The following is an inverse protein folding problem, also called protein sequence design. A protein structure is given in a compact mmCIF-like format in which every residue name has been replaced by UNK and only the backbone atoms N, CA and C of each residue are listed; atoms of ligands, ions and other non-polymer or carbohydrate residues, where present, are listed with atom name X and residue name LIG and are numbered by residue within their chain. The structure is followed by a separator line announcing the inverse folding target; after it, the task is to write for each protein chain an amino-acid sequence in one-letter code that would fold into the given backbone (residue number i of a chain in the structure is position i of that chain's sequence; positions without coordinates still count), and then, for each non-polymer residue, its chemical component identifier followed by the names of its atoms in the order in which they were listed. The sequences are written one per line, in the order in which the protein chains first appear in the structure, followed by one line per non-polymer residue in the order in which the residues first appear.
data_IF_082915357174
#
_entry.id   IF_082915357174
#
_cell.length_a   1.000
_cell.length_b   1.000
_cell.length_c   1.000
_cell.angle_alpha   90.00
_cell.angle_beta   90.00
_cell.angle_gamma   90.00
#
_symmetry.space_group_name_H-M   'P 1'
#
loop_
_entity.id
_entity.type
_entity.pdbx_description
1 polymer ?
#
# COMPACT_ATOMS: atom_id res chain seq x y z
N UNK A 1 -17.46 -3.95 1.47
CA UNK A 1 -16.37 -4.00 1.48
C UNK A 1 -16.12 -4.01 0.19
N UNK A 2 -15.28 -2.97 -0.17
CA UNK A 2 -14.67 -3.01 -1.75
C UNK A 2 -13.27 -3.32 -1.93
N UNK A 3 -13.05 -4.42 -2.63
CA UNK A 3 -11.87 -4.99 -2.75
C UNK A 3 -11.14 -3.89 -3.59
N UNK A 4 -9.21 -4.14 -2.85
CA UNK A 4 -8.39 -3.26 -3.33
C UNK A 4 -8.32 -3.83 -4.86
N UNK A 5 -8.71 -4.58 -5.35
CA UNK A 5 -8.74 -4.96 -6.65
C UNK A 5 -8.86 -3.95 -7.45
N UNK A 6 -10.15 -3.01 -7.37
CA UNK A 6 -10.50 -1.80 -8.36
C UNK A 6 -9.45 -0.84 -8.20
N UNK A 7 -8.34 -0.52 -7.69
CA UNK A 7 -7.43 -0.13 -7.74
C UNK A 7 -6.23 -0.35 -7.83
N UNK A 8 -5.64 -1.21 -7.40
CA UNK A 8 -4.49 -1.87 -7.15
C UNK A 8 -4.37 -3.97 -7.93
N UNK A 9 -3.40 -3.88 -8.76
CA UNK A 9 -3.01 -5.10 -9.15
C UNK A 9 -2.59 -6.39 -8.42
N UNK A 10 -2.59 -7.66 -8.67
CA UNK A 10 -2.51 -8.46 -7.56
C UNK A 10 -0.88 -8.64 -6.83
N UNK A 11 -0.22 -8.04 -7.90
CA UNK A 11 1.57 -7.50 -7.49
C UNK A 11 1.52 -6.40 -6.50
N UNK A 12 0.82 -5.41 -6.36
CA UNK A 12 0.96 -4.03 -6.11
C UNK A 12 0.51 -4.31 -4.86
N UNK A 13 -0.68 -4.87 -4.58
CA UNK A 13 -1.43 -5.00 -3.26
C UNK A 13 -0.08 -5.66 -2.37
N UNK A 14 0.21 -6.38 -2.96
CA UNK A 14 1.08 -7.60 -2.28
C UNK A 14 2.38 -6.71 -1.88
N UNK A 15 2.67 -6.06 -2.22
CA UNK A 15 4.32 -4.80 -2.50
C UNK A 15 3.34 -3.99 -0.90
N UNK A 16 2.70 -3.51 -0.68
CA UNK A 16 1.92 -2.76 0.15
C UNK A 16 1.77 -3.61 1.51
N UNK A 17 1.19 -4.74 1.12
CA UNK A 17 0.68 -5.95 2.87
C UNK A 17 1.77 -6.10 3.22
N UNK A 18 3.32 -6.53 2.18
CA UNK A 18 4.53 -6.93 3.10
C UNK A 18 5.39 -5.70 3.88
N UNK A 19 5.17 -4.38 2.79
CA UNK A 19 6.03 -3.23 3.58
C UNK A 19 4.85 -3.01 5.21
N UNK A 20 3.70 -3.15 5.24
CA UNK A 20 3.23 -2.80 6.45
C UNK A 20 3.10 -3.89 7.41
N UNK A 21 3.32 -5.00 6.85
CA UNK A 21 3.04 -6.06 7.96
C UNK A 21 4.37 -6.84 8.01
N UNK A 22 5.65 -6.76 7.97
CA UNK A 22 6.60 -7.44 7.67
C UNK A 22 6.79 -8.70 8.65
N UNK A 23 7.48 -9.27 7.99
CA UNK A 23 7.38 -11.00 8.87
C UNK A 23 6.15 -11.84 8.35
N UNK A 24 4.58 -11.32 7.72
CA UNK A 24 3.56 -11.73 7.73
C UNK A 24 3.76 -12.81 6.15
N UNK A 25 2.77 -14.02 6.50
CA UNK A 25 2.65 -14.84 5.10
C UNK A 25 1.44 -13.83 4.37
N UNK A 26 1.50 -13.41 2.69
CA UNK A 26 0.38 -12.79 1.97
C UNK A 26 -0.89 -13.24 2.20
N UNK A 27 -2.13 -12.70 2.85
CA UNK A 27 -3.34 -13.29 2.88
C UNK A 27 -3.68 -14.04 1.13
N UNK A 28 -4.42 -14.91 0.98
CA UNK A 28 -4.95 -15.10 0.23
C UNK A 28 -5.98 -14.40 -0.65
N UNK A 29 -7.04 -13.56 -0.04
CA UNK A 29 -7.41 -12.74 -0.39
C UNK A 29 -7.05 -11.05 -0.42
N UNK A 30 -6.91 -9.87 -1.26
CA UNK A 30 -6.73 -8.68 -0.58
C UNK A 30 -6.99 -7.95 0.17
N UNK A 31 -6.32 -7.02 1.00
CA UNK A 31 -7.29 -6.28 1.80
C UNK A 31 -8.42 -5.24 1.29
N UNK A 32 -9.02 -4.87 1.94
CA UNK A 32 -10.22 -4.04 1.57
C UNK A 32 -9.47 -2.51 0.81
N UNK A 33 -10.32 -1.47 0.09
CA UNK A 33 -9.74 -0.22 -0.19
C UNK A 33 -10.04 0.76 0.86
N UNK A 34 -10.17 0.47 2.32
CA UNK A 34 -9.88 1.31 3.32
C UNK A 34 -8.59 1.00 3.78
N UNK A 35 -8.19 0.20 3.90
CA UNK A 35 -6.93 -0.33 4.10
C UNK A 35 -6.15 -0.37 3.47
N UNK A 36 -5.74 -0.43 2.71
CA UNK A 36 -4.69 -0.42 1.26
C UNK A 36 -4.78 1.74 1.17
N UNK A 37 -5.67 2.54 1.22
CA UNK A 37 -6.04 3.88 1.28
C UNK A 37 -5.22 4.15 2.41
N UNK A 38 -5.28 3.60 3.62
CA UNK A 38 -4.99 3.87 5.09
C UNK A 38 -3.16 3.68 4.48
N UNK A 39 -2.86 2.58 4.49
CA UNK A 39 -1.35 2.17 4.10
C UNK A 39 -1.20 3.29 3.53
N UNK A 40 -1.27 3.46 2.44
CA UNK A 40 -0.74 4.69 1.28
C UNK A 40 -0.66 6.20 1.65
N UNK A 41 -1.94 6.25 2.99
CA UNK A 41 -1.78 7.71 3.64
C UNK A 41 -0.60 7.64 4.58
N UNK A 42 0.07 6.54 5.38
CA UNK A 42 0.90 6.14 6.25
C UNK A 42 2.26 5.94 5.53
N UNK A 43 2.21 5.69 4.15
CA UNK A 43 3.91 6.34 3.54
C UNK A 43 3.67 7.54 3.34
N UNK A 44 2.68 8.65 2.93
CA UNK A 44 2.69 9.86 2.79
C UNK A 44 2.78 10.30 4.40
N UNK A 45 2.94 10.13 5.48
CA UNK A 45 2.99 10.54 6.73
C UNK A 45 2.16 10.60 7.53
N UNK A 46 1.35 10.10 7.05
CA UNK A 46 -0.09 9.95 8.15
C UNK A 46 0.24 8.68 9.15
N UNK A 47 0.02 9.37 11.04
CA UNK A 47 0.16 8.53 12.00
C UNK A 47 -0.40 7.60 12.03
N UNK A 48 -1.97 7.58 12.15
CA UNK A 48 -3.13 6.61 12.05
C UNK A 48 -3.11 6.42 13.87
N UNK A 49 -2.77 7.71 14.40
CA UNK A 49 -3.38 7.68 15.69
C UNK A 49 -4.92 7.90 16.09
N UNK A 50 -5.48 6.93 17.21
CA UNK A 50 -7.22 6.98 17.78
C UNK A 50 -7.86 8.11 17.03
N UNK A 51 -7.34 9.42 17.68
CA UNK A 51 -7.56 10.77 17.38
C UNK A 51 -7.46 11.41 15.90
N UNK A 52 -6.42 11.04 14.61
CA UNK A 52 -6.32 11.67 14.15
C UNK A 52 -7.34 11.50 12.69
N UNK A 53 -8.43 11.21 12.93
CA UNK A 53 -9.82 11.05 12.04
C UNK A 53 -9.27 10.34 10.60
N UNK A 54 -9.83 10.59 9.35
CA UNK A 54 -9.02 9.61 8.04
C UNK A 54 -8.41 10.90 7.28
N UNK A 55 -7.21 10.61 6.37
CA UNK A 55 -6.27 10.95 6.18
C UNK A 55 -6.87 11.70 5.13
N UNK A 56 -6.17 12.83 4.98
CA UNK A 56 -6.54 14.53 4.10
C UNK A 56 -5.70 14.23 2.47
N UNK A 57 -5.73 14.64 1.94
CA UNK A 57 -4.96 14.65 0.10
C UNK A 57 -4.12 14.48 0.24
N UNK A 58 -3.31 15.34 1.41
CA UNK A 58 -1.61 15.68 0.90
C UNK A 58 -1.14 14.52 1.50
N UNK A 59 -1.78 13.44 2.45
CA UNK A 59 -1.24 12.47 2.93
C UNK A 59 -1.18 11.80 1.93
N UNK A 60 -2.30 11.02 1.13
CA UNK A 60 -2.69 10.54 -0.01
C UNK A 60 -1.43 10.52 -1.12
N UNK A 61 -1.43 11.72 -1.72
CA UNK A 61 -0.55 12.04 -2.97
C UNK A 61 0.58 11.65 -2.37
N UNK A 62 1.34 11.93 -1.27
CA UNK A 62 2.68 12.16 -0.72
C UNK A 62 3.08 10.39 -0.45
N UNK A 63 1.99 9.33 -0.37
CA UNK A 63 1.39 8.26 -0.04
C UNK A 63 1.83 7.72 -1.56
N UNK A 64 1.02 8.15 -1.95
CA UNK A 64 1.20 7.26 -4.18
C UNK A 64 2.32 7.58 -4.53
N UNK A 65 3.30 8.49 -4.54
CA UNK A 65 4.14 8.91 -4.66
C UNK A 65 5.50 7.90 -4.57
N UNK A 66 5.49 7.89 -3.20
CA UNK A 66 6.70 7.03 -2.67
C UNK A 66 6.03 5.26 -3.01
N UNK A 67 4.43 5.04 -2.82
CA UNK A 67 4.30 3.98 -3.50
C UNK A 67 4.52 3.63 -5.04
N UNK A 68 4.40 4.21 -5.87
CA UNK A 68 4.86 3.92 -7.16
C UNK A 68 6.49 3.85 -7.35
N UNK A 69 7.19 4.45 -6.32
CA UNK A 69 8.70 4.69 -6.34
C UNK A 69 9.00 2.41 -6.01
N UNK A 70 7.82 2.54 -5.21
CA UNK A 70 8.11 0.65 -4.34
C UNK A 70 7.81 0.16 -5.44
N UNK A 71 6.50 -0.01 -6.56
CA UNK A 71 6.45 -0.85 -7.50
C UNK A 71 7.35 -0.48 -8.36
N UNK A 72 7.72 0.34 -8.76
CA UNK A 72 8.97 0.39 -9.77
C UNK A 72 10.15 -0.58 -9.11
N UNK A 73 10.43 0.13 -7.98
CA UNK A 73 11.75 -0.88 -7.63
C UNK A 73 11.37 -2.80 -7.58
N UNK A 74 10.41 -2.84 -7.28
CA UNK A 74 9.76 -4.10 -7.21
C UNK A 74 9.82 -5.28 -8.38
N UNK A 75 9.36 -3.94 -9.46
CA UNK A 75 9.64 -4.60 -11.18
C UNK A 75 10.32 -4.72 -11.40
N UNK A 76 11.84 -3.64 -11.35
CA UNK A 76 12.99 -3.45 -11.35
C UNK A 76 13.60 -5.18 -11.01
N UNK A 77 12.96 -5.23 -9.65
CA UNK A 77 13.85 -6.21 -8.91
C UNK A 77 13.78 -8.10 -9.86
N UNK A 78 12.31 -7.93 -9.77
CA UNK A 78 11.41 -9.11 -10.37
C UNK A 78 12.39 -9.28 -11.79
N UNK A 79 12.81 -8.10 -12.80
CA UNK A 79 12.95 -8.58 -14.03
C UNK A 79 14.45 -8.61 -13.67
N UNK A 80 15.04 -8.58 -12.98
CA UNK A 80 16.45 -8.90 -12.74
C UNK A 80 16.53 -10.49 -11.67
N UNK A 81 15.94 -10.57 -11.36
CA UNK A 81 15.48 -12.26 -10.46
C UNK A 81 15.23 -13.09 -11.31
N UNK A 82 13.71 -12.72 -12.26
CA UNK A 82 13.05 -13.71 -12.15
C UNK A 82 11.58 -14.04 -11.47
#
# INVERSE_FOLDING_TARGET
NISSLLFLNEFDWKILFVKFNPNKNIPKRPPNIKQVTLWIAQLGGFLNRKSDGEPGVTHIWRGLKKFANLIEGAHLLKNICG
#
